data_IF_125285230515
#
_entry.id   IF_125285230515
#
_cell.length_a   1.000
_cell.length_b   1.000
_cell.length_c   1.000
_cell.angle_alpha   90.00
_cell.angle_beta   90.00
_cell.angle_gamma   90.00
#
_symmetry.space_group_name_H-M   'P 1'
#
loop_
_entity.id
_entity.type
_entity.pdbx_description
1 polymer ?
#
# COMPACT_ATOMS: atom_id res chain seq x y z
N UNK A 1 13.85 -16.02 -10.17
CA UNK A 1 13.09 -16.34 -8.97
C UNK A 1 12.89 -14.57 -8.30
N UNK A 2 11.46 -14.62 -8.63
CA UNK A 2 10.78 -13.37 -8.51
C UNK A 2 11.35 -12.41 -7.63
N UNK A 3 11.60 -10.94 -7.83
CA UNK A 3 11.85 -10.04 -6.74
C UNK A 3 10.52 -10.44 -5.87
N UNK A 4 10.80 -10.69 -4.31
CA UNK A 4 9.93 -10.22 -3.47
C UNK A 4 10.06 -9.00 -2.78
N UNK A 5 9.27 -8.33 -3.81
CA UNK A 5 8.90 -7.00 -3.27
C UNK A 5 8.34 -6.92 -1.38
N UNK A 6 8.78 -7.15 -0.75
CA UNK A 6 7.75 -7.21 0.82
C UNK A 6 7.22 -5.92 1.06
N UNK A 7 5.68 -6.26 1.44
CA UNK A 7 4.56 -5.52 1.61
C UNK A 7 5.27 -5.46 2.99
N UNK A 8 5.09 -4.10 3.81
CA UNK A 8 4.90 -4.12 5.46
C UNK A 8 3.39 -3.53 5.14
N UNK A 9 3.06 -4.79 6.46
CA UNK A 9 1.30 -4.37 7.03
C UNK A 9 1.69 -4.26 8.69
N UNK A 10 1.34 -3.45 8.88
CA UNK A 10 1.09 -3.05 10.45
C UNK A 10 2.92 -3.13 11.06
N UNK A 11 4.03 -2.45 10.48
CA UNK A 11 5.21 -2.78 10.13
C UNK A 11 5.86 -4.32 10.06
N UNK A 12 5.26 -5.36 9.61
CA UNK A 12 5.42 -6.57 9.48
C UNK A 12 5.72 -6.93 8.01
N UNK A 13 6.43 -7.62 7.58
CA UNK A 13 6.70 -7.77 5.97
C UNK A 13 5.62 -8.99 6.12
N UNK A 14 5.18 -9.01 5.24
CA UNK A 14 3.91 -10.19 4.17
C UNK A 14 4.18 -9.93 2.66
N UNK A 15 3.62 -10.87 2.58
CA UNK A 15 4.22 -11.66 1.06
C UNK A 15 2.27 -10.74 0.21
N UNK A 16 2.62 -10.26 -0.65
CA UNK A 16 1.46 -9.95 -1.89
C UNK A 16 0.02 -10.32 -1.24
N UNK A 17 0.14 -11.73 -1.84
CA UNK A 17 -0.95 -12.86 -1.51
C UNK A 17 -1.43 -12.59 0.34
N UNK A 18 -0.42 -12.33 1.34
CA UNK A 18 -0.90 -12.04 2.74
C UNK A 18 -1.37 -10.82 2.76
N UNK A 19 -0.76 -9.49 2.18
CA UNK A 19 -1.45 -8.07 1.95
C UNK A 19 -2.83 -8.36 1.67
N UNK A 20 -2.79 -9.03 0.42
CA UNK A 20 -4.72 -9.04 -0.37
C UNK A 20 -5.64 -9.52 0.45
N UNK A 21 -5.04 -10.82 1.32
CA UNK A 21 -5.75 -11.68 2.13
C UNK A 21 -6.24 -10.26 3.72
N UNK A 22 -5.46 -9.42 4.17
CA UNK A 22 -5.67 -8.44 5.04
C UNK A 22 -6.28 -7.55 4.87
N UNK A 23 -6.45 -6.93 3.18
CA UNK A 23 -7.15 -5.91 2.61
C UNK A 23 -8.46 -6.75 2.34
N UNK A 24 -8.97 -7.93 2.04
CA UNK A 24 -10.22 -8.46 2.24
C UNK A 24 -10.77 -8.28 3.60
N UNK A 25 -10.07 -8.75 4.58
CA UNK A 25 -10.32 -8.55 5.89
C UNK A 25 -10.74 -7.35 6.38
N UNK A 26 -10.46 -6.37 5.78
CA UNK A 26 -10.61 -4.82 5.76
C UNK A 26 -12.28 -4.51 5.07
N UNK A 27 -11.85 -5.15 4.43
CA UNK A 27 -13.26 -4.97 3.33
C UNK A 27 -14.69 -5.81 4.17
N UNK A 28 -14.19 -6.27 4.87
CA UNK A 28 -15.75 -7.36 5.03
C UNK A 28 -16.30 -6.64 7.06
N UNK A 29 -14.82 -5.22 7.04
CA UNK A 29 -15.49 -5.00 9.06
C UNK A 29 -16.45 -3.44 8.28
N UNK A 30 -17.68 -3.53 9.27
CA UNK A 30 -18.47 -2.72 9.48
C UNK A 30 -18.26 -1.25 10.91
N UNK A 31 -17.89 -0.08 10.60
CA UNK A 31 -17.99 0.22 9.55
C UNK A 31 -16.42 0.13 8.87
N UNK A 32 -15.94 -0.13 7.58
CA UNK A 32 -14.94 -0.21 6.70
C UNK A 32 -13.81 0.81 7.46
N UNK A 33 -12.37 0.33 7.85
CA UNK A 33 -11.51 1.10 8.20
C UNK A 33 -10.73 2.01 7.09
N UNK A 34 -10.49 2.68 7.43
CA UNK A 34 -9.57 3.42 6.59
C UNK A 34 -7.90 2.62 6.45
N UNK A 35 -7.61 2.38 5.24
CA UNK A 35 -6.31 1.67 4.88
C UNK A 35 -5.60 2.84 4.18
N UNK A 36 -4.35 3.29 5.54
CA UNK A 36 -2.98 3.61 5.16
C UNK A 36 -2.16 3.38 4.42
N UNK A 37 -1.75 3.59 3.19
CA UNK A 37 -0.57 3.14 2.12
C UNK A 37 0.76 3.94 2.83
N UNK A 38 1.72 3.85 2.76
CA UNK A 38 3.17 4.74 2.52
C UNK A 38 4.14 3.91 2.23
N UNK A 39 4.20 4.57 0.56
CA UNK A 39 5.01 4.07 -0.14
C UNK A 39 6.66 4.41 0.32
N UNK A 40 7.29 3.72 0.39
CA UNK A 40 8.53 3.85 -0.25
C UNK A 40 9.39 4.53 -0.90
N UNK A 41 9.98 5.58 0.46
CA UNK A 41 11.00 6.31 0.19
C UNK A 41 11.89 6.56 -1.15
N UNK A 42 11.27 6.24 -2.45
CA UNK A 42 11.22 6.02 -3.69
C UNK A 42 11.22 4.81 -4.54
N UNK A 43 10.12 4.24 -4.15
CA UNK A 43 9.40 2.96 -4.93
C UNK A 43 9.09 3.66 -5.91
N UNK A 44 9.78 2.50 -7.03
CA UNK A 44 10.00 2.72 -8.36
C UNK A 44 7.90 2.78 -8.60
N UNK A 45 7.47 3.50 -9.99
CA UNK A 45 6.13 3.96 -10.47
C UNK A 45 5.47 2.53 -10.45
N UNK A 46 6.19 1.21 -10.57
CA UNK A 46 5.71 0.17 -10.70
C UNK A 46 5.65 -0.74 -9.73
N UNK A 47 6.17 -0.38 -8.61
CA UNK A 47 5.49 -0.76 -7.16
C UNK A 47 4.50 -0.20 -6.80
N UNK A 48 4.30 1.34 -6.97
CA UNK A 48 3.05 2.20 -6.94
C UNK A 48 2.16 1.57 -7.51
N UNK A 49 2.09 1.21 -8.61
CA UNK A 49 1.11 0.54 -9.44
C UNK A 49 0.54 -1.08 -9.19
N UNK A 50 1.23 -1.21 -8.56
CA UNK A 50 1.50 -3.03 -8.56
C UNK A 50 0.25 -2.93 -6.45
N UNK A 51 0.87 -1.85 -6.32
CA UNK A 51 -0.17 -2.01 -4.76
C UNK A 51 -1.41 -1.28 -5.30
N UNK A 52 -1.17 -0.14 -5.78
CA UNK A 52 -2.97 0.34 -6.11
C UNK A 52 -3.37 -0.97 -7.25
N UNK A 53 -3.01 -1.94 -7.91
CA UNK A 53 -3.72 -3.18 -8.40
C UNK A 53 -3.97 -4.15 -7.05
N UNK A 54 -3.13 -3.98 -5.95
CA UNK A 54 -3.63 -4.97 -5.05
C UNK A 54 -5.26 -4.06 -4.36
N UNK A 55 -5.13 -2.90 -3.66
CA UNK A 55 -6.18 -2.36 -3.79
C UNK A 55 -7.51 -2.55 -4.24
N UNK A 56 -7.27 -2.44 -5.36
CA UNK A 56 -8.38 -2.07 -6.47
C UNK A 56 -9.44 -3.74 -6.33
N UNK A 57 -8.29 -4.84 -6.51
CA UNK A 57 -8.83 -6.29 -6.49
C UNK A 57 -9.32 -6.81 -4.83
N UNK A 58 -8.80 -5.87 -4.08
CA UNK A 58 -9.23 -6.52 -2.62
C UNK A 58 -10.52 -5.77 -2.00
N UNK A 59 -11.38 -4.89 -2.57
CA UNK A 59 -12.56 -4.53 -2.93
C UNK A 59 -12.46 -3.57 -1.64
N UNK A 60 -11.54 -2.87 -1.36
CA UNK A 60 -10.93 -1.74 0.23
C UNK A 60 -11.76 -0.19 -0.65
N UNK A 61 -12.28 0.49 0.08
CA UNK A 61 -12.99 1.38 -0.99
C UNK A 61 -12.29 2.81 -0.20
N UNK A 62 -11.90 2.20 1.08
CA UNK A 62 -11.31 3.72 1.70
C UNK A 62 -9.92 2.90 1.76
N UNK A 63 -9.28 4.23 1.08
CA UNK A 63 -7.65 3.97 1.00
C UNK A 63 -7.23 5.36 1.09
N UNK A 64 -5.88 5.63 1.97
CA UNK A 64 -5.69 6.61 2.10
C UNK A 64 -4.05 6.46 1.97
N UNK A 65 -3.58 7.47 1.10
CA UNK A 65 -1.59 7.66 0.61
C UNK A 65 -1.23 8.74 1.83
N UNK A 66 -0.25 7.85 2.39
CA UNK A 66 0.35 8.79 3.37
C UNK A 66 1.93 8.83 3.08
N UNK A 67 2.67 9.55 3.28
CA UNK A 67 4.20 9.88 3.35
C UNK A 67 4.66 10.32 2.14
N UNK A 68 4.00 10.95 1.25
CA UNK A 68 4.21 11.51 -0.20
C UNK A 68 4.54 13.36 0.51
N UNK A 69 4.32 13.46 1.11
CA UNK A 69 4.68 14.71 1.98
C UNK A 69 6.17 15.63 2.14
N UNK A 70 7.27 13.78 2.08
CA UNK A 70 8.52 14.14 2.69
C UNK A 70 9.38 14.67 1.10
N UNK A 71 8.42 14.99 -0.29
CA UNK A 71 9.17 14.48 -1.37
C UNK A 71 8.90 16.11 -2.32
N UNK A 72 7.54 16.57 -1.43
CA UNK A 72 7.52 18.44 -2.31
C UNK A 72 8.43 19.23 -2.02
N UNK A 73 9.50 19.26 -0.77
CA UNK A 73 10.35 19.90 -0.58
C UNK A 73 11.56 19.70 -0.96
N UNK A 74 12.09 18.88 -2.02
CA UNK A 74 12.84 18.80 -2.60
C UNK A 74 13.12 19.70 -4.25
N UNK A 75 11.91 20.56 -4.76
CA UNK A 75 12.03 21.14 -5.90
C UNK A 75 12.13 22.69 -5.70
N UNK A 76 12.57 23.03 -4.22
CA UNK A 76 12.96 24.29 -3.86
C UNK A 76 14.49 24.23 -3.45
N UNK A 77 15.26 24.51 -4.76
CA UNK A 77 16.69 25.56 -4.68
C UNK A 77 16.79 25.88 -5.89
#
# INVERSE_FOLDING_TARGET
>A
MTAQDSILWNGTKVSEAQALAALRLVETRVPEPETQIAPEAGASYEKTARLMRLVDVSGVTKVGFVGNERYRNFERD
#
